data_IF_498613257033
#
_entry.id   IF_498613257033
#
_cell.length_a   1.000
_cell.length_b   1.000
_cell.length_c   1.000
_cell.angle_alpha   90.00
_cell.angle_beta   90.00
_cell.angle_gamma   90.00
#
_symmetry.space_group_name_H-M   'P 1'
#
loop_
_entity.id
_entity.type
_entity.pdbx_description
1 polymer ?
#
# COMPACT_ATOMS: atom_id res chain seq x y z
N UNK A 1 23.54 26.78 -8.87
CA UNK A 1 22.27 25.28 -9.40
C UNK A 1 21.87 26.03 -10.01
N UNK A 2 21.35 24.71 -10.85
CA UNK A 2 20.09 24.93 -12.04
C UNK A 2 19.20 25.01 -11.02
N UNK A 3 18.12 26.45 -11.49
CA UNK A 3 16.63 26.01 -10.77
C UNK A 3 15.66 25.05 -11.53
N UNK A 4 15.04 24.51 -10.52
CA UNK A 4 14.12 23.57 -11.29
C UNK A 4 12.91 24.25 -12.20
N UNK A 5 12.85 23.84 -13.20
CA UNK A 5 11.75 24.23 -14.14
C UNK A 5 10.23 23.32 -14.46
N UNK A 6 10.48 22.49 -13.03
CA UNK A 6 9.22 21.32 -12.74
C UNK A 6 8.57 21.22 -11.89
N UNK A 7 7.40 21.62 -11.66
CA UNK A 7 7.25 21.29 -10.06
C UNK A 7 7.88 19.61 -9.68
N UNK A 8 7.82 19.34 -8.05
CA UNK A 8 7.71 17.72 -7.99
C UNK A 8 7.09 17.21 -8.50
N UNK A 9 5.58 17.02 -8.52
CA UNK A 9 4.68 16.74 -9.19
C UNK A 9 4.63 16.33 -10.99
N UNK A 10 4.78 17.24 -11.50
CA UNK A 10 5.07 17.40 -12.70
C UNK A 10 6.55 16.55 -13.11
N UNK A 11 7.52 16.31 -12.45
CA UNK A 11 8.72 16.01 -12.50
C UNK A 11 8.49 14.15 -12.39
N UNK A 12 7.40 13.44 -11.40
CA UNK A 12 7.63 12.57 -10.74
C UNK A 12 6.32 12.38 -12.39
N UNK A 13 5.38 12.58 -12.57
CA UNK A 13 4.48 12.21 -13.96
C UNK A 13 5.12 11.74 -15.12
N UNK A 14 6.21 13.15 -15.55
CA UNK A 14 7.15 12.83 -16.58
C UNK A 14 7.99 11.86 -16.57
N UNK A 15 8.97 11.72 -15.53
CA UNK A 15 9.59 10.07 -15.47
C UNK A 15 8.80 9.62 -15.38
N UNK A 16 7.90 9.12 -14.44
CA UNK A 16 6.66 7.75 -15.12
C UNK A 16 6.67 7.63 -16.22
N UNK A 17 6.12 8.21 -17.45
CA UNK A 17 6.20 8.16 -18.64
C UNK A 17 7.15 8.21 -19.43
N UNK A 18 8.56 8.26 -18.65
CA UNK A 18 9.90 8.18 -19.58
C UNK A 18 9.93 9.70 -20.52
N UNK A 19 9.17 10.46 -20.01
CA UNK A 19 9.63 11.91 -20.99
C UNK A 19 10.53 12.40 -20.31
N UNK A 20 11.65 13.37 -20.61
CA UNK A 20 12.72 14.09 -20.12
C UNK A 20 11.90 15.50 -19.27
N UNK A 21 13.37 15.30 -17.99
CA UNK A 21 12.73 16.03 -16.79
C UNK A 21 13.83 16.78 -16.74
N UNK A 22 13.41 17.70 -15.86
CA UNK A 22 14.83 18.87 -15.59
C UNK A 22 16.21 18.45 -14.53
N UNK A 23 15.81 17.82 -14.09
CA UNK A 23 16.38 16.49 -12.89
C UNK A 23 15.68 15.34 -12.82
N UNK A 24 16.99 14.17 -12.45
CA UNK A 24 16.47 12.87 -11.67
C UNK A 24 15.42 13.30 -10.32
N UNK A 25 14.03 12.15 -10.74
CA UNK A 25 13.13 12.52 -10.16
C UNK A 25 13.68 12.06 -8.82
N UNK A 26 13.85 12.41 -7.70
CA UNK A 26 13.68 11.99 -5.91
C UNK A 26 12.29 11.36 -5.24
N UNK A 27 12.31 10.04 -5.46
CA UNK A 27 10.88 9.58 -4.93
C UNK A 27 11.18 8.43 -4.40
N UNK A 28 10.11 8.20 -3.29
CA UNK A 28 10.14 7.16 -2.41
C UNK A 28 8.83 6.50 -3.17
N UNK A 29 8.51 5.28 -3.37
CA UNK A 29 7.32 4.23 -3.77
C UNK A 29 6.71 4.01 -2.14
N UNK A 30 7.50 3.66 -1.43
CA UNK A 30 7.32 3.49 0.02
C UNK A 30 7.16 4.48 1.25
N UNK A 31 6.50 4.82 1.68
CA UNK A 31 6.83 5.99 2.90
C UNK A 31 8.16 5.86 3.29
N UNK A 32 8.38 7.50 3.68
CA UNK A 32 9.60 7.55 4.45
C UNK A 32 9.71 8.13 5.65
N UNK A 33 10.31 7.03 6.42
CA UNK A 33 9.93 7.32 8.08
C UNK A 33 11.06 6.26 8.92
N UNK A 34 12.02 7.15 9.74
CA UNK A 34 12.53 6.92 10.74
C UNK A 34 12.66 7.20 12.21
N UNK A 35 13.65 6.97 12.84
CA UNK A 35 13.39 7.70 14.11
C UNK A 35 14.18 9.03 14.42
N UNK A 36 15.17 9.33 13.62
CA UNK A 36 15.58 10.23 13.56
C UNK A 36 14.67 11.66 13.10
N UNK A 37 13.60 11.15 12.05
CA UNK A 37 12.95 11.71 11.40
C UNK A 37 11.85 12.21 12.05
N UNK A 38 11.25 11.07 13.02
CA UNK A 38 10.52 11.21 13.97
C UNK A 38 10.81 12.13 15.17
N UNK A 39 11.64 12.66 15.40
CA UNK A 39 12.57 13.00 16.85
C UNK A 39 12.22 14.68 16.11
N UNK A 40 13.09 14.50 14.71
CA UNK A 40 12.67 16.00 13.77
C UNK A 40 11.41 16.76 14.09
N UNK A 41 10.62 15.97 13.66
CA UNK A 41 9.28 16.55 13.29
C UNK A 41 8.48 16.64 14.53
N UNK A 42 8.56 15.57 15.00
CA UNK A 42 7.56 15.53 16.60
C UNK A 42 6.71 13.89 16.65
N UNK A 43 5.44 13.92 15.31
CA UNK A 43 4.94 12.94 15.45
C UNK A 43 5.77 11.36 15.29
N UNK A 44 5.55 10.53 16.06
CA UNK A 44 5.62 9.49 16.61
C UNK A 44 4.80 8.26 16.66
N UNK A 45 5.12 7.26 16.45
CA UNK A 45 3.99 5.75 16.48
C UNK A 45 4.17 5.82 17.84
N UNK A 46 2.93 5.16 18.11
CA UNK A 46 2.05 4.71 17.61
C UNK A 46 0.94 6.42 17.10
N UNK A 47 0.94 7.50 16.94
CA UNK A 47 0.10 8.30 16.94
C UNK A 47 0.31 8.27 15.18
N UNK A 48 1.58 8.94 14.84
CA UNK A 48 1.26 8.79 13.29
C UNK A 48 1.02 7.44 12.85
N UNK A 49 0.56 6.45 13.35
CA UNK A 49 -0.53 5.37 11.91
C UNK A 49 -2.00 5.13 12.97
N UNK A 50 -2.21 6.00 13.49
CA UNK A 50 -3.38 5.94 14.46
C UNK A 50 -4.53 7.35 14.30
N UNK A 51 -3.57 8.30 14.06
CA UNK A 51 -4.22 9.65 14.10
C UNK A 51 -3.90 10.76 12.47
N UNK A 52 -4.93 11.55 12.16
CA UNK A 52 -4.67 11.52 10.75
C UNK A 52 -3.77 12.62 10.80
N UNK A 53 -3.36 13.99 11.09
CA UNK A 53 -2.41 15.26 11.58
C UNK A 53 -1.47 14.66 11.50
N UNK A 54 -0.99 13.50 12.58
CA UNK A 54 0.29 13.09 12.69
C UNK A 54 0.69 12.40 11.85
N UNK A 55 0.36 11.58 10.98
CA UNK A 55 0.08 10.90 9.80
C UNK A 55 0.67 11.49 8.91
N UNK A 56 0.17 13.11 8.51
CA UNK A 56 -0.03 13.83 7.24
C UNK A 56 1.27 14.57 7.42
N UNK A 57 1.61 15.38 8.80
CA UNK A 57 2.73 15.94 9.08
C UNK A 57 3.71 15.03 9.18
N UNK A 58 4.09 13.93 9.46
CA UNK A 58 5.39 12.82 9.43
C UNK A 58 5.59 12.54 7.79
N UNK A 59 4.14 12.56 7.00
CA UNK A 59 4.71 12.09 5.82
C UNK A 59 5.02 13.19 5.05
N UNK A 60 4.37 14.83 5.06
CA UNK A 60 4.94 15.70 4.54
C UNK A 60 6.34 15.81 4.56
N UNK A 61 7.38 15.43 5.81
CA UNK A 61 8.84 15.50 5.83
C UNK A 61 9.72 14.94 4.80
N UNK A 62 8.55 14.39 4.21
CA UNK A 62 9.92 13.52 3.19
C UNK A 62 10.01 14.75 2.34
N UNK A 63 9.23 15.38 1.44
CA UNK A 63 9.30 16.82 0.61
C UNK A 63 10.02 17.87 1.57
N UNK A 64 9.20 18.10 2.34
CA UNK A 64 9.60 19.69 3.31
C UNK A 64 10.84 19.40 3.38
N UNK A 65 11.61 18.48 4.26
CA UNK A 65 12.48 18.56 4.78
C UNK A 65 13.90 17.73 4.20
N UNK A 66 13.38 16.76 3.43
CA UNK A 66 14.25 16.00 2.56
C UNK A 66 14.32 16.05 1.18
N UNK A 67 13.46 16.94 0.54
CA UNK A 67 13.18 17.02 -0.73
C UNK A 67 12.62 16.38 -2.01
N UNK A 68 12.00 15.31 -1.74
CA UNK A 68 11.45 14.42 -2.39
C UNK A 68 10.36 15.21 -3.23
N UNK A 69 10.13 14.27 -4.45
CA UNK A 69 9.05 14.57 -5.16
C UNK A 69 7.65 13.96 -4.74
N UNK A 70 7.38 13.16 -3.85
CA UNK A 70 6.45 12.67 -3.66
C UNK A 70 6.10 12.45 -2.27
N UNK A 71 5.13 12.20 -1.64
CA UNK A 71 4.87 12.30 -0.27
C UNK A 71 4.14 10.56 -0.38
N UNK A 72 4.28 9.97 0.67
CA UNK A 72 3.43 8.58 0.93
C UNK A 72 3.05 8.51 2.73
N UNK A 73 1.52 8.77 3.09
CA UNK A 73 0.63 9.07 4.41
C UNK A 73 0.87 7.45 5.06
N UNK A 74 1.05 6.45 4.56
CA UNK A 74 1.00 5.20 4.80
C UNK A 74 1.80 4.33 5.14
N UNK A 75 2.00 4.57 6.70
CA UNK A 75 3.75 3.98 7.16
C UNK A 75 3.46 2.20 6.76
N UNK A 76 2.11 1.69 7.26
CA UNK A 76 2.31 0.31 7.56
C UNK A 76 1.67 -0.59 6.28
N UNK A 77 1.12 -1.78 6.52
CA UNK A 77 0.55 -2.38 5.95
C UNK A 77 -0.50 -2.95 6.50
N UNK A 78 -1.45 -2.36 7.80
CA UNK A 78 -2.24 -2.58 8.37
C UNK A 78 -3.88 -1.85 8.47
N UNK A 79 -3.81 -1.51 7.80
CA UNK A 79 -4.75 -0.32 7.50
C UNK A 79 -6.06 -1.02 6.81
N UNK A 80 -5.95 -1.90 5.92
CA UNK A 80 -6.33 -2.63 5.42
C UNK A 80 -6.92 -4.24 6.04
N UNK A 81 -5.72 -4.52 6.94
CA UNK A 81 -6.01 -5.60 7.91
C UNK A 81 -7.08 -5.63 8.34
N UNK A 82 -7.19 -4.63 9.46
CA UNK A 82 -8.12 -4.38 10.33
C UNK A 82 -9.55 -4.41 9.82
N UNK A 83 -9.60 -3.56 8.72
CA UNK A 83 -11.12 -3.79 8.04
C UNK A 83 -11.75 -5.22 7.36
N UNK A 84 -10.73 -5.51 7.08
CA UNK A 84 -10.99 -7.48 6.72
C UNK A 84 -11.19 -8.21 7.78
N UNK A 85 -10.94 -7.59 9.20
CA UNK A 85 -11.16 -8.53 10.30
C UNK A 85 -10.26 -9.38 10.93
N UNK A 86 -8.94 -8.63 10.58
CA UNK A 86 -7.80 -8.79 11.61
C UNK A 86 -7.36 -8.09 12.50
N UNK A 87 -7.17 -8.68 13.97
CA UNK A 87 -6.86 -7.83 15.02
C UNK A 87 -5.56 -7.52 14.82
N UNK A 88 -5.16 -6.14 14.97
CA UNK A 88 -3.56 -5.73 14.77
C UNK A 88 -3.37 -4.49 15.68
N UNK A 89 -2.41 -5.32 16.19
CA UNK A 89 -1.61 -4.26 17.16
C UNK A 89 -1.06 -2.84 16.95
N UNK A 90 -1.12 -1.45 17.24
CA UNK A 90 -0.67 -0.40 16.62
C UNK A 90 -0.22 0.13 17.84
N UNK A 91 0.24 -0.24 19.05
CA UNK A 91 0.87 0.30 20.13
C UNK A 91 2.00 0.34 20.82
N UNK A 92 2.92 -0.18 19.48
CA UNK A 92 4.17 -0.09 19.39
C UNK A 92 4.94 0.49 19.04
N UNK A 93 5.65 1.59 19.84
CA UNK A 93 6.33 3.22 19.45
C UNK A 93 7.19 2.49 19.13
N UNK A 94 8.30 1.49 18.44
CA UNK A 94 9.34 1.22 18.32
C UNK A 94 9.18 0.51 16.38
N UNK A 95 7.92 -0.52 16.61
CA UNK A 95 7.67 -1.50 15.16
C UNK A 95 6.48 -1.28 14.78
N UNK A 96 6.25 -1.10 13.34
CA UNK A 96 5.08 -1.53 12.28
C UNK A 96 3.80 -2.24 12.86
N UNK A 97 3.03 -1.78 13.25
CA UNK A 97 1.75 -2.18 13.44
C UNK A 97 1.81 -3.61 12.66
N UNK A 98 1.20 -4.59 13.47
CA UNK A 98 1.19 -6.00 13.19
C UNK A 98 0.38 -6.79 13.38
N UNK A 99 -0.44 -7.79 12.75
CA UNK A 99 -1.89 -8.58 12.80
C UNK A 99 -1.25 -9.50 13.70
N UNK A 100 -2.18 -9.81 14.60
CA UNK A 100 -1.96 -10.66 16.06
C UNK A 100 -3.30 -11.67 15.82
N UNK A 101 -4.16 -11.75 14.57
CA UNK A 101 -5.17 -12.08 14.93
C UNK A 101 -5.61 -12.37 13.35
N UNK A 102 -5.71 -13.09 13.04
CA UNK A 102 -5.83 -13.70 11.32
C UNK A 102 -7.43 -14.84 11.32
N UNK A 103 -8.65 -13.84 10.88
CA UNK A 103 -9.44 -14.57 10.72
C UNK A 103 -10.42 -15.97 9.79
N UNK A 104 -8.86 -16.09 9.44
CA UNK A 104 -8.77 -17.14 8.43
C UNK A 104 -7.74 -18.34 8.34
N UNK A 105 -7.33 -18.03 10.03
CA UNK A 105 -6.01 -19.25 10.19
C UNK A 105 -6.45 -20.42 10.03
N UNK A 106 -7.51 -20.66 10.93
CA UNK A 106 -8.20 -22.05 10.88
C UNK A 106 -9.05 -22.80 9.71
N UNK A 107 -8.60 -23.57 9.40
CA UNK A 107 -8.83 -24.59 7.94
C UNK A 107 -9.93 -24.53 8.00
N UNK A 108 -11.34 -24.55 9.59
CA UNK A 108 -12.32 -24.01 9.05
C UNK A 108 -13.34 -23.26 8.90
N UNK A 109 -12.39 -22.37 9.29
CA UNK A 109 -12.42 -20.66 9.23
C UNK A 109 -13.56 -20.41 7.57
N UNK A 110 -14.55 -19.87 7.38
CA UNK A 110 -15.51 -19.43 5.96
C UNK A 110 -14.49 -18.29 5.58
N UNK A 111 -13.80 -18.66 4.13
CA UNK A 111 -13.21 -17.54 3.81
C UNK A 111 -14.19 -16.38 2.96
N UNK A 112 -14.54 -15.09 3.82
CA UNK A 112 -15.63 -14.10 3.25
C UNK A 112 -15.02 -13.19 3.89
N UNK A 113 -15.71 -11.63 3.54
CA UNK A 113 -15.27 -10.55 4.00
C UNK A 113 -16.33 -10.51 5.13
N UNK A 114 -15.85 -9.60 6.18
CA UNK A 114 -16.66 -8.94 6.96
C UNK A 114 -18.44 -8.94 6.93
N UNK A 115 -19.36 -9.04 7.75
CA UNK A 115 -20.44 -8.37 7.19
C UNK A 115 -20.76 -7.17 7.50
N UNK A 116 -21.56 -6.59 6.11
CA UNK A 116 -21.76 -5.04 6.08
C UNK A 116 -20.54 -4.66 4.89
N UNK A 117 -19.73 -5.61 4.69
CA UNK A 117 -18.99 -4.90 3.68
C UNK A 117 -19.83 -4.46 1.74
N UNK A 118 -19.13 -3.48 1.16
CA UNK A 118 -17.86 -2.26 1.65
C UNK A 118 -18.54 -1.24 2.48
N UNK A 119 -19.53 -1.13 3.21
CA UNK A 119 -19.44 -0.51 4.24
C UNK A 119 -18.66 -0.32 5.01
N UNK A 120 -18.81 -1.40 6.30
CA UNK A 120 -18.04 -1.57 7.35
C UNK A 120 -16.40 -1.30 6.93
N UNK A 121 -16.33 -1.46 5.90
CA UNK A 121 -14.53 -1.26 5.62
C UNK A 121 -14.34 0.16 5.41
N UNK A 122 -15.09 1.00 5.34
CA UNK A 122 -14.93 2.72 5.29
C UNK A 122 -15.34 3.03 6.61
N UNK A 123 -15.82 2.16 7.84
CA UNK A 123 -16.26 2.85 8.54
C UNK A 123 -15.13 2.24 9.69
N UNK A 124 -14.01 1.33 10.04
CA UNK A 124 -12.77 1.35 10.15
C UNK A 124 -12.14 2.49 10.29
N UNK A 125 -11.43 2.79 11.70
CA UNK A 125 -10.93 4.11 11.77
C UNK A 125 -10.01 3.72 11.15
N UNK A 126 -8.95 3.06 11.21
CA UNK A 126 -7.95 3.31 10.81
C UNK A 126 -7.48 3.60 8.67
N UNK A 127 -8.86 2.80 8.26
CA UNK A 127 -9.41 3.20 6.92
C UNK A 127 -9.22 4.70 6.83
N UNK A 128 -10.44 5.36 7.94
CA UNK A 128 -10.31 6.93 7.67
C UNK A 128 -9.72 7.31 7.92
N UNK A 129 -8.31 7.04 9.33
CA UNK A 129 -7.25 8.00 8.80
C UNK A 129 -6.31 8.42 8.14
N UNK A 130 -5.97 6.89 7.54
CA UNK A 130 -5.66 6.74 6.40
C UNK A 130 -5.59 8.13 4.92
N UNK A 131 -7.71 8.15 4.84
CA UNK A 131 -8.12 9.25 3.85
C UNK A 131 -8.11 10.53 4.33
N UNK A 132 -7.99 10.54 5.55
CA UNK A 132 -8.16 12.04 6.10
C UNK A 132 -6.56 12.73 5.77
N UNK A 133 -5.58 12.00 6.28
CA UNK A 133 -3.91 12.09 5.95
C UNK A 133 -3.78 12.83 4.46
N UNK A 134 -4.32 11.95 3.65
CA UNK A 134 -4.08 12.23 2.26
C UNK A 134 -4.87 14.12 2.23
N UNK A 135 -5.92 13.48 2.66
CA UNK A 135 -6.82 15.45 2.44
C UNK A 135 -6.09 15.87 3.10
N UNK A 136 -5.42 15.99 3.89
CA UNK A 136 -4.13 16.77 4.82
C UNK A 136 -3.21 17.18 3.74
N UNK A 137 -2.92 16.30 3.26
CA UNK A 137 -1.65 16.36 2.06
C UNK A 137 -2.00 16.88 1.18
N UNK A 138 -2.85 16.93 0.78
CA UNK A 138 -3.75 17.26 -0.48
C UNK A 138 -4.08 19.05 -0.34
N UNK A 139 -4.62 19.36 1.03
CA UNK A 139 -4.46 20.35 1.31
C UNK A 139 -3.51 21.25 1.64
N UNK A 140 -2.46 20.55 1.81
CA UNK A 140 -1.40 21.32 2.35
C UNK A 140 0.00 21.80 1.09
N UNK A 141 -0.15 20.42 0.26
CA UNK A 141 0.62 20.62 -1.57
C UNK A 141 0.08 21.11 -2.49
N UNK A 142 -0.96 20.99 -2.50
CA UNK A 142 -2.32 21.08 -3.57
C UNK A 142 -2.21 20.30 -4.31
N UNK A 143 -1.42 20.85 -5.89
CA UNK A 143 -0.98 19.90 -6.93
C UNK A 143 0.73 19.94 -7.02
N UNK A 144 1.31 20.42 -6.34
CA UNK A 144 2.73 20.62 -6.46
C UNK A 144 3.73 19.82 -6.09
N UNK A 145 3.11 18.78 -5.60
CA UNK A 145 3.99 17.32 -4.69
C UNK A 145 2.88 16.36 -5.26
N UNK A 146 3.55 15.35 -5.45
CA UNK A 146 3.03 13.74 -5.68
C UNK A 146 2.57 13.45 -4.40
N UNK A 147 1.58 13.06 -4.21
CA UNK A 147 0.83 12.26 -3.16
C UNK A 147 0.80 10.95 -3.63
N UNK A 148 1.18 9.98 -2.75
CA UNK A 148 1.28 8.73 -3.33
C UNK A 148 -0.05 8.16 -2.52
N UNK A 149 -1.21 7.38 -2.74
CA UNK A 149 -1.72 6.46 -1.33
C UNK A 149 -1.57 4.66 -2.17
N UNK A 150 -1.32 4.30 -1.28
CA UNK A 150 -1.10 2.61 -1.18
C UNK A 150 -1.83 1.71 -0.67
N UNK A 151 -2.06 0.65 -1.39
CA UNK A 151 -3.14 -0.35 -1.04
C UNK A 151 -2.09 -2.03 -0.75
N UNK A 152 -2.82 -2.51 -0.34
CA UNK A 152 -2.26 -4.34 -0.30
C UNK A 152 -2.94 -5.10 -1.51
N UNK A 153 -2.43 -5.76 -2.42
CA UNK A 153 -2.61 -6.34 -3.15
C UNK A 153 -3.39 -7.70 -2.48
N UNK A 154 -4.13 -8.53 -3.25
CA UNK A 154 -4.58 -9.53 -2.58
C UNK A 154 -3.77 -10.48 -2.08
N UNK A 155 -2.32 -10.87 -2.81
CA UNK A 155 -1.60 -11.55 -2.20
C UNK A 155 -1.43 -11.21 -0.90
N UNK A 156 -0.79 -9.91 -0.43
CA UNK A 156 -0.35 -9.49 0.83
C UNK A 156 -1.52 -9.29 2.07
N UNK A 157 -2.74 -9.27 1.58
CA UNK A 157 -4.08 -9.26 2.19
C UNK A 157 -4.06 -10.68 2.87
N UNK A 158 -4.00 -12.03 1.90
CA UNK A 158 -3.86 -12.89 1.93
C UNK A 158 -2.98 -13.51 3.70
N UNK A 159 -1.83 -13.11 3.81
CA UNK A 159 -1.06 -13.17 4.54
C UNK A 159 -1.39 -12.51 5.88
N UNK A 160 -2.18 -11.70 5.86
CA UNK A 160 -3.04 -11.02 6.73
C UNK A 160 -3.96 -12.01 7.53
N UNK A 161 -5.43 -12.50 6.74
CA UNK A 161 -6.04 -12.97 6.69
C UNK A 161 -5.84 -14.46 7.27
N UNK A 162 -4.73 -15.03 6.86
CA UNK A 162 -4.63 -16.32 6.97
C UNK A 162 -3.95 -16.63 8.10
N UNK A 163 -2.37 -15.54 8.07
CA UNK A 163 -1.37 -16.44 8.19
C UNK A 163 -0.22 -16.57 7.26
N UNK A 164 0.90 -16.25 7.44
CA UNK A 164 1.73 -16.54 6.15
C UNK A 164 2.01 -17.69 5.73
N UNK A 165 2.63 -18.47 7.15
CA UNK A 165 3.38 -19.81 6.94
C UNK A 165 2.07 -20.78 6.28
N UNK A 166 0.85 -21.23 6.39
CA UNK A 166 -0.13 -21.82 6.41
C UNK A 166 -0.79 -21.18 4.43
N UNK A 167 -1.03 -19.93 4.55
CA UNK A 167 -1.46 -19.53 3.56
C UNK A 167 -0.15 -20.14 2.16
N UNK A 168 1.28 -19.70 2.26
CA UNK A 168 2.19 -20.51 1.83
C UNK A 168 2.33 -22.02 1.59
N UNK A 169 2.04 -22.45 2.65
CA UNK A 169 1.76 -24.19 2.28
C UNK A 169 0.51 -24.38 1.58
N UNK A 170 -0.60 -23.16 1.57
CA UNK A 170 -1.38 -24.28 0.73
C UNK A 170 -1.73 -24.00 -0.76
N UNK A 171 -1.01 -23.00 -0.86
CA UNK A 171 -0.41 -22.68 -2.78
C UNK A 171 0.29 -24.16 -3.21
N UNK A 172 0.30 -25.17 -2.35
CA UNK A 172 0.89 -26.57 -2.66
C UNK A 172 -0.25 -27.52 -2.43
N UNK A 173 -0.66 -27.27 -0.83
CA UNK A 173 -1.57 -28.11 -0.31
C UNK A 173 -2.98 -28.08 -0.59
N UNK A 174 -3.70 -26.66 -0.87
CA UNK A 174 -5.03 -26.94 -1.06
C UNK A 174 -5.30 -25.43 -2.09
N UNK A 175 -4.52 -25.47 -3.35
CA UNK A 175 -4.58 -24.13 -3.99
C UNK A 175 -5.98 -23.73 -4.32
N UNK A 176 -6.71 -24.04 -4.50
CA UNK A 176 -8.23 -23.50 -4.54
C UNK A 176 -8.57 -23.07 -3.04
N UNK A 177 -8.42 -23.14 -1.95
CA UNK A 177 -8.72 -22.23 -1.13
C UNK A 177 -7.83 -21.17 -0.93
N UNK A 178 -6.56 -21.14 -1.80
CA UNK A 178 -5.85 -19.82 -2.00
C UNK A 178 -6.74 -18.75 -2.94
N UNK A 179 -7.05 -19.66 -4.22
CA UNK A 179 -7.55 -19.05 -5.25
C UNK A 179 -8.86 -18.00 -4.55
N UNK A 180 -9.84 -18.89 -3.61
CA UNK A 180 -11.08 -18.22 -3.14
C UNK A 180 -10.52 -17.39 -2.02
N UNK A 181 -9.41 -17.22 -1.66
CA UNK A 181 -8.98 -15.77 -1.16
C UNK A 181 -8.33 -15.14 -1.32
N UNK A 182 -7.95 -15.07 -2.54
CA UNK A 182 -7.43 -13.92 -3.55
C UNK A 182 -8.69 -13.41 -4.34
N UNK A 183 -9.72 -14.27 -5.04
CA UNK A 183 -10.96 -13.90 -5.24
C UNK A 183 -11.50 -13.04 -4.52
N UNK A 184 -11.90 -13.22 -3.29
CA UNK A 184 -12.44 -12.68 -2.16
C UNK A 184 -12.14 -11.55 -1.65
N UNK A 185 -10.32 -11.43 -1.73
CA UNK A 185 -10.05 -10.21 -1.85
C UNK A 185 -9.48 -8.98 -2.23
N UNK A 186 -9.97 -9.49 -4.05
CA UNK A 186 -9.34 -8.64 -4.91
C UNK A 186 -10.51 -7.10 -4.94
N UNK A 187 -11.37 -7.01 -4.40
CA UNK A 187 -12.43 -5.85 -4.41
C UNK A 187 -11.53 -5.00 -3.29
N UNK A 188 -10.98 -5.59 -2.50
CA UNK A 188 -10.56 -4.70 -1.41
C UNK A 188 -9.80 -3.65 -1.83
N UNK A 189 -8.30 -4.05 -2.68
CA UNK A 189 -7.37 -3.30 -3.21
C UNK A 189 -8.26 -2.06 -3.89
N UNK A 190 -9.10 -2.73 -4.87
CA UNK A 190 -9.66 -1.77 -6.04
C UNK A 190 -10.51 -0.47 -5.24
N UNK A 191 -11.07 -0.91 -4.04
CA UNK A 191 -12.16 0.23 -3.49
C UNK A 191 -11.29 0.96 -2.62
N UNK A 192 -10.58 0.72 -1.44
CA UNK A 192 -9.40 1.17 -1.13
C UNK A 192 -9.01 2.45 -2.05
N UNK A 193 -8.15 2.20 -3.03
CA UNK A 193 -7.49 2.56 -4.01
C UNK A 193 -8.09 3.81 -4.95
N UNK A 194 -9.43 3.49 -5.31
CA UNK A 194 -10.93 4.51 -5.60
C UNK A 194 -10.58 5.49 -4.80
N UNK A 195 -11.25 5.30 -3.78
CA UNK A 195 -11.45 6.24 -1.61
C UNK A 195 -10.07 7.18 -2.10
N UNK A 196 -8.73 6.51 -1.85
CA UNK A 196 -7.52 7.45 -1.76
C UNK A 196 -7.41 8.61 -3.11
N UNK A 197 -7.65 8.01 -4.21
CA UNK A 197 -7.75 9.34 -5.47
C UNK A 197 -8.93 10.18 -5.36
N UNK A 198 -9.80 9.78 -4.74
CA UNK A 198 -11.26 10.72 -4.27
C UNK A 198 -11.13 11.80 -2.86
N UNK A 199 -9.85 11.06 -2.15
CA UNK A 199 -9.22 11.92 -0.87
C UNK A 199 -8.11 12.74 -1.39
N UNK A 200 -7.47 12.63 -2.58
CA UNK A 200 -6.38 13.77 -3.26
C UNK A 200 -5.25 12.72 -3.67
N UNK A 201 -5.16 11.59 -3.47
CA UNK A 201 -3.86 10.69 -4.23
C UNK A 201 -4.17 10.83 -5.38
N UNK A 202 -2.58 11.45 -6.60
CA UNK A 202 -2.84 11.60 -7.51
C UNK A 202 -2.05 10.40 -7.95
N UNK A 203 -1.40 9.09 -7.47
CA UNK A 203 -1.34 7.47 -8.58
C UNK A 203 -1.93 6.36 -6.82
N UNK A 204 -1.02 5.24 -7.11
CA UNK A 204 -1.44 3.97 -6.52
C UNK A 204 -0.17 3.56 -6.26
N UNK A 205 0.11 2.90 -5.10
CA UNK A 205 1.37 2.03 -4.99
C UNK A 205 0.53 0.55 -4.53
N UNK A 206 0.47 -0.43 -5.85
CA UNK A 206 0.11 -1.59 -5.19
C UNK A 206 1.20 -2.45 -4.89
N UNK A 207 1.24 -2.47 -3.45
CA UNK A 207 2.15 -3.85 -2.70
C UNK A 207 1.42 -5.04 -2.85
N UNK A 208 2.22 -5.60 -3.39
CA UNK A 208 1.57 -7.69 -3.21
C UNK A 208 2.88 -8.22 -3.54
N UNK A 209 3.41 -8.67 -2.26
CA UNK A 209 4.80 -9.27 -1.70
C UNK A 209 4.96 -10.74 -2.06
N UNK A 210 4.80 -10.79 -3.48
CA UNK A 210 4.71 -12.41 -4.34
C UNK A 210 6.56 -12.16 -4.67
N UNK A 211 7.28 -12.06 -3.39
CA UNK A 211 8.64 -12.26 -3.96
C UNK A 211 9.18 -13.24 -4.04
N UNK A 212 10.31 -13.37 -4.89
CA UNK A 212 11.36 -14.48 -4.91
C UNK A 212 12.23 -15.29 -3.84
N UNK A 213 12.03 -14.74 -2.74
CA UNK A 213 11.97 -15.20 -1.40
C UNK A 213 11.45 -16.26 -0.60
N UNK A 214 10.27 -15.78 -0.71
CA UNK A 214 9.13 -16.58 -0.22
C UNK A 214 8.29 -17.52 -1.35
N UNK A 215 8.46 -17.33 -2.65
CA UNK A 215 7.45 -18.33 -3.84
C UNK A 215 8.60 -18.26 -5.45
N UNK A 216 8.07 -19.21 -5.89
CA UNK A 216 8.54 -19.45 -7.66
C UNK A 216 7.96 -18.41 -8.52
N UNK A 217 8.74 -18.19 -9.58
CA UNK A 217 7.79 -17.43 -10.40
C UNK A 217 6.82 -18.10 -11.03
N UNK A 218 6.76 -19.53 -11.08
CA UNK A 218 6.14 -20.03 -11.53
C UNK A 218 4.15 -19.56 -11.02
N UNK A 219 5.08 -19.62 -9.35
CA UNK A 219 3.24 -19.16 -8.20
C UNK A 219 2.79 -18.08 -8.84
N UNK A 220 3.95 -16.88 -9.50
CA UNK A 220 3.26 -15.74 -9.21
C UNK A 220 2.43 -15.70 -10.58
N UNK A 221 3.05 -16.02 -12.00
CA UNK A 221 2.15 -16.45 -12.98
C UNK A 221 0.95 -17.10 -12.54
N UNK A 222 0.70 -17.90 -12.15
CA UNK A 222 -0.69 -19.24 -11.55
C UNK A 222 -1.70 -18.14 -10.73
N UNK A 223 -0.72 -18.06 -9.78
CA UNK A 223 -2.10 -16.87 -8.72
C UNK A 223 -2.47 -15.71 -8.95
N UNK A 224 -1.09 -14.88 -10.04
CA UNK A 224 -1.28 -12.96 -9.65
C UNK A 224 -1.37 -12.38 -10.90
N UNK A 225 -0.81 -12.82 -11.68
CA UNK A 225 -0.24 -12.69 -13.06
C UNK A 225 -1.18 -12.10 -13.63
N UNK A 226 -2.38 -13.20 -14.00
CA UNK A 226 -3.54 -12.72 -14.42
C UNK A 226 -4.95 -11.75 -13.47
N UNK A 227 -4.53 -11.96 -12.39
CA UNK A 227 -5.34 -10.86 -11.48
C UNK A 227 -5.00 -9.63 -11.56
N UNK A 228 -3.65 -9.28 -11.50
CA UNK A 228 -3.00 -7.92 -11.79
C UNK A 228 -3.57 -7.32 -13.05
N UNK A 229 -3.55 -8.23 -13.87
CA UNK A 229 -3.83 -7.71 -15.76
C UNK A 229 -5.18 -7.39 -15.35
N UNK A 230 -6.40 -7.90 -14.58
CA UNK A 230 -7.59 -8.04 -14.49
C UNK A 230 -8.09 -6.73 -13.41
N UNK A 231 -7.42 -6.45 -12.33
CA UNK A 231 -7.52 -5.77 -11.52
C UNK A 231 -6.93 -4.06 -11.80
N UNK A 232 -5.86 -4.13 -11.71
CA UNK A 232 -5.02 -2.71 -12.17
C UNK A 232 -5.85 -1.86 -13.38
N UNK A 233 -5.91 -2.39 -14.22
CA UNK A 233 -7.23 -1.35 -14.85
C UNK A 233 -8.27 -0.68 -14.45
N UNK A 234 -8.79 -1.02 -13.17
CA UNK A 234 -10.24 -1.03 -12.90
C UNK A 234 -9.56 0.59 -11.91
N UNK A 235 -8.13 0.89 -11.55
CA UNK A 235 -8.07 1.90 -10.71
C UNK A 235 -7.79 3.26 -11.59
N UNK A 236 -8.43 4.20 -11.85
CA UNK A 236 -8.57 4.86 -12.61
C UNK A 236 -7.35 6.09 -12.43
N UNK A 237 -6.06 5.85 -12.40
CA UNK A 237 -5.11 6.71 -12.06
C UNK A 237 -3.75 5.80 -12.51
N UNK A 238 -2.51 6.05 -12.48
CA UNK A 238 -1.17 5.72 -12.52
C UNK A 238 -0.79 4.66 -11.47
N UNK A 239 -0.56 2.98 -11.72
CA UNK A 239 -0.56 2.07 -10.72
C UNK A 239 1.21 1.44 -11.00
N UNK A 240 1.66 1.86 -9.87
CA UNK A 240 3.11 1.88 -9.52
C UNK A 240 2.90 0.40 -8.64
N UNK A 241 3.46 -0.80 -8.86
CA UNK A 241 3.75 -2.23 -8.53
C UNK A 241 5.14 -2.30 -7.43
N UNK A 242 4.56 -2.24 -6.09
CA UNK A 242 5.46 -2.63 -5.25
C UNK A 242 5.38 -4.55 -5.19
N UNK A 243 7.17 -4.81 -5.09
CA UNK A 243 7.07 -6.32 -5.16
C UNK A 243 8.46 -6.31 -3.98
N UNK A 244 8.73 -6.43 -2.69
CA UNK A 244 9.79 -6.24 -2.02
C UNK A 244 10.46 -7.64 -2.29
N UNK A 245 11.93 -7.48 -1.65
CA UNK A 245 12.70 -8.23 -1.86
C UNK A 245 13.48 -8.91 -3.37
N UNK A 246 13.49 -10.14 -3.84
CA UNK A 246 14.24 -10.71 -5.31
C UNK A 246 12.91 -10.89 -5.85
N UNK A 247 13.18 -10.36 -7.24
CA UNK A 247 11.85 -9.98 -8.30
C UNK A 247 12.55 -10.13 -9.34
N UNK A 248 13.68 -10.29 -10.08
CA UNK A 248 14.47 -10.36 -10.90
C UNK A 248 13.86 -11.15 -11.68
N UNK A 249 14.12 -12.95 -11.28
CA UNK A 249 13.25 -13.63 -12.04
C UNK A 249 11.57 -13.80 -12.46
N UNK A 250 10.72 -12.54 -12.43
CA UNK A 250 9.42 -12.39 -12.28
C UNK A 250 9.22 -10.82 -13.22
N UNK A 251 10.39 -10.12 -13.53
CA UNK A 251 10.08 -9.21 -14.25
C UNK A 251 9.39 -9.40 -15.58
N UNK A 252 9.68 -10.35 -16.64
CA UNK A 252 8.86 -10.57 -17.77
C UNK A 252 7.77 -10.38 -17.41
N UNK A 253 6.94 -11.56 -16.58
CA UNK A 253 5.70 -11.05 -15.75
C UNK A 253 5.04 -9.59 -15.36
N UNK A 254 5.65 -9.01 -15.23
CA UNK A 254 5.20 -7.46 -14.58
C UNK A 254 5.11 -6.90 -15.59
N UNK A 255 6.00 -6.96 -16.91
CA UNK A 255 5.71 -6.52 -17.83
C UNK A 255 4.74 -6.91 -18.81
N UNK A 256 4.36 -7.60 -18.81
CA UNK A 256 2.44 -8.15 -19.45
C UNK A 256 1.19 -7.34 -18.92
#
# INVERSE_FOLDING_TARGET
MAVDSMTPKERFIAALNGQPVDRPCAASITSVVNFELMDLVGPHFPEANTEPEPMAELAASAHDLMGFDSVMPIFGIAQEATAIGCVVDFSDPDNMPTPQFAPWADRDAEIRLPDGFPDSFFEDKHVKCALDAIRLLKSHFGNKVMILGKVMGPWTLSYHAYNVQEFLMDTIADPDRVRKSLDTLSQVPILFAKAQLEAGADAIVWADHATGDLIRNTMYRDFLLWRHQELVPQVPAPVILHCCGRSLDRIEYFRE
#
